data_IF_526635344760
#
_entry.id   IF_526635344760
#
_cell.length_a   1.000
_cell.length_b   1.000
_cell.length_c   1.000
_cell.angle_alpha   90.00
_cell.angle_beta   90.00
_cell.angle_gamma   90.00
#
_symmetry.space_group_name_H-M   'P 1'
#
loop_
_entity.id
_entity.type
_entity.pdbx_description
1 polymer ?
#
# COMPACT_ATOMS: atom_id res chain seq x y z
N UNK A 1 -9.36 11.12 -21.45
CA UNK A 1 -9.52 10.46 -20.00
C UNK A 1 -8.87 9.42 -19.78
N UNK A 2 -8.48 9.26 -18.61
CA UNK A 2 -7.68 7.86 -18.16
C UNK A 2 -9.13 6.69 -17.50
N UNK A 3 -8.53 5.53 -18.05
CA UNK A 3 -9.09 4.11 -17.92
C UNK A 3 -8.64 3.81 -16.01
N UNK A 4 -8.56 5.32 -15.17
CA UNK A 4 -8.25 4.50 -13.87
C UNK A 4 -9.25 4.12 -12.85
N UNK A 5 -8.89 3.01 -12.00
CA UNK A 5 -9.76 2.53 -11.12
C UNK A 5 -10.27 3.97 -10.19
N UNK A 6 -11.53 3.89 -9.82
CA UNK A 6 -11.72 4.75 -9.03
C UNK A 6 -11.50 4.27 -7.73
N UNK A 7 -11.43 5.15 -6.53
CA UNK A 7 -11.48 4.99 -5.52
C UNK A 7 -12.33 3.46 -4.88
N UNK A 8 -12.93 2.93 -4.90
CA UNK A 8 -13.70 2.12 -4.49
C UNK A 8 -13.87 1.27 -4.79
N UNK A 9 -13.27 0.64 -6.07
CA UNK A 9 -12.62 -0.07 -7.13
C UNK A 9 -11.77 -0.63 -6.84
N UNK A 10 -10.32 0.03 -6.45
CA UNK A 10 -9.31 0.02 -5.97
C UNK A 10 -9.19 -1.02 -4.42
N UNK A 11 -10.47 0.23 -3.77
CA UNK A 11 -10.84 -1.15 -2.00
C UNK A 11 -11.26 -2.48 -2.82
N UNK A 12 -12.05 -2.72 -3.50
CA UNK A 12 -12.64 -3.71 -4.26
C UNK A 12 -11.16 -4.70 -3.88
N UNK A 13 -10.64 -4.63 -4.98
CA UNK A 13 -9.40 -5.47 -5.43
C UNK A 13 -8.70 -5.76 -4.41
N UNK A 14 -8.04 -4.39 -3.12
CA UNK A 14 -7.66 -4.74 -2.04
C UNK A 14 -8.32 -5.72 -1.14
N UNK A 15 -9.74 -5.94 -1.01
CA UNK A 15 -10.46 -6.65 0.02
C UNK A 15 -10.17 -7.54 -0.85
N UNK A 16 -10.02 -8.38 -1.83
CA UNK A 16 -10.15 -9.36 -2.75
C UNK A 16 -9.08 -9.83 -2.34
N UNK A 17 -8.03 -9.08 -2.57
CA UNK A 17 -6.35 -9.85 -1.94
C UNK A 17 -6.30 -10.06 -0.70
N UNK A 18 -6.84 -9.61 0.14
CA UNK A 18 -7.38 -10.22 1.44
C UNK A 18 -7.35 -11.81 1.65
N UNK A 19 -7.72 -11.95 0.92
CA UNK A 19 -8.60 -13.83 0.45
C UNK A 19 -7.16 -14.46 0.79
N UNK A 20 -6.17 -14.05 0.14
CA UNK A 20 -5.22 -14.76 -0.20
C UNK A 20 -3.87 -14.84 0.86
N UNK A 21 -4.67 -13.72 2.22
CA UNK A 21 -3.18 -13.58 2.99
C UNK A 21 -2.49 -14.46 3.91
N UNK A 22 -1.67 -15.03 4.13
CA UNK A 22 -1.42 -16.00 4.72
C UNK A 22 -0.54 -15.52 6.53
N UNK A 23 -1.83 -15.80 7.74
CA UNK A 23 -1.52 -14.80 8.62
C UNK A 23 -1.70 -16.23 9.98
N UNK A 24 -1.13 -17.06 9.58
CA UNK A 24 -1.13 -18.19 11.37
C UNK A 24 -0.52 -17.80 12.30
N UNK A 25 -0.44 -17.23 12.06
CA UNK A 25 0.48 -16.21 13.74
C UNK A 25 -0.32 -14.70 14.37
N UNK A 26 -0.69 -13.79 13.21
CA UNK A 26 -1.82 -12.77 13.87
C UNK A 26 -2.93 -12.92 13.59
N UNK A 27 -3.22 -13.70 12.48
CA UNK A 27 -4.37 -14.15 12.53
C UNK A 27 -5.42 -12.87 12.23
N UNK A 28 -4.68 -11.58 11.49
CA UNK A 28 -4.81 -10.13 10.99
C UNK A 28 -4.66 -10.12 9.30
N UNK A 29 -5.57 -10.57 8.60
CA UNK A 29 -5.13 -10.40 6.83
C UNK A 29 -5.31 -9.38 6.58
N UNK A 30 -4.61 -8.81 5.85
CA UNK A 30 -4.27 -7.59 4.94
C UNK A 30 -4.32 -7.72 3.77
N UNK A 31 -5.33 -6.88 3.30
CA UNK A 31 -5.21 -6.92 1.65
C UNK A 31 -4.51 -5.76 1.11
N UNK A 32 -3.81 -5.33 0.17
CA UNK A 32 -3.29 -3.75 -0.97
C UNK A 32 -3.70 -4.02 -2.02
N UNK A 33 -4.30 -2.93 -2.35
CA UNK A 33 -4.14 -2.42 -4.32
C UNK A 33 -3.37 -0.99 -4.43
N UNK A 34 -2.18 -1.61 -5.35
CA UNK A 34 -1.52 -0.37 -5.64
C UNK A 34 -1.72 0.02 -6.87
N UNK A 35 -2.26 1.57 -6.93
CA UNK A 35 -2.29 1.77 -8.54
C UNK A 35 -0.90 2.52 -9.12
N UNK A 36 -0.52 1.78 -10.24
CA UNK A 36 0.37 2.80 -10.94
C UNK A 36 0.36 3.89 -11.99
N UNK A 37 0.93 4.93 -12.03
CA UNK A 37 0.58 5.83 -12.96
C UNK A 37 0.42 5.12 -13.97
N UNK A 38 1.07 4.45 -14.48
CA UNK A 38 0.68 3.63 -16.33
C UNK A 38 -0.78 3.21 -16.25
N UNK A 39 -1.33 3.20 -14.85
CA UNK A 39 -3.17 2.56 -15.03
C UNK A 39 -3.43 1.21 -14.56
N UNK A 40 -1.98 0.68 -14.16
CA UNK A 40 -2.07 -1.00 -13.76
C UNK A 40 -2.42 -0.83 -12.10
N UNK A 41 -3.16 -2.04 -12.18
CA UNK A 41 -3.64 -2.02 -10.51
C UNK A 41 -2.30 -3.81 -9.83
N UNK A 42 -1.94 -2.78 -9.16
CA UNK A 42 -0.77 -4.45 -8.66
C UNK A 42 -1.27 -4.75 -6.54
N UNK A 43 -1.67 -5.66 -6.70
CA UNK A 43 -2.17 -6.45 -5.50
C UNK A 43 -1.43 -7.12 -4.43
N UNK A 44 -1.45 -7.36 -3.37
CA UNK A 44 -0.89 -8.19 -2.12
C UNK A 44 -1.39 -8.28 -0.64
N UNK A 45 -1.08 -9.40 -0.12
CA UNK A 45 -1.64 -9.21 0.82
C UNK A 45 -0.25 -9.58 1.86
N UNK A 46 -0.47 -10.16 3.03
CA UNK A 46 0.73 -10.11 4.53
C UNK A 46 0.68 -11.42 3.88
N UNK A 47 2.12 -11.65 4.47
CA UNK A 47 2.58 -13.05 3.98
C UNK A 47 3.55 -13.29 5.36
N UNK A 48 2.67 -13.88 6.26
CA UNK A 48 4.01 -13.74 7.73
C UNK A 48 4.94 -15.64 7.82
N UNK A 49 5.54 -15.75 8.66
CA UNK A 49 6.28 -16.51 8.35
C UNK A 49 6.68 -16.74 10.12
N UNK A 50 7.51 -18.31 10.48
CA UNK A 50 7.51 -18.47 11.76
C UNK A 50 9.04 -18.15 12.01
N UNK A 51 9.79 -17.54 11.41
CA UNK A 51 10.56 -16.54 11.94
C UNK A 51 10.29 -14.94 11.44
N UNK A 52 9.11 -14.42 12.61
CA UNK A 52 8.33 -13.45 12.40
C UNK A 52 9.16 -11.97 11.97
N UNK A 53 10.50 -11.64 11.73
CA UNK A 53 10.81 -10.56 11.41
C UNK A 53 10.76 -10.33 9.87
N UNK A 54 10.41 -11.76 9.26
CA UNK A 54 11.09 -12.18 7.59
C UNK A 54 9.47 -11.87 6.95
N UNK A 55 8.20 -11.57 8.20
CA UNK A 55 7.32 -11.52 7.86
C UNK A 55 7.07 -10.39 6.87
N UNK A 56 5.89 -10.36 5.60
CA UNK A 56 6.23 -9.04 4.85
C UNK A 56 4.02 -8.30 4.71
N UNK A 57 4.35 -7.26 5.18
CA UNK A 57 2.91 -6.38 5.00
C UNK A 57 2.27 -6.48 3.22
N UNK A 58 1.21 -6.13 3.79
CA UNK A 58 0.52 -6.39 2.20
C UNK A 58 0.99 -5.47 1.34
N UNK A 59 0.96 -4.19 1.83
CA UNK A 59 2.00 -3.07 1.50
C UNK A 59 2.84 -3.21 0.28
N UNK A 60 4.07 -4.06 1.77
CA UNK A 60 4.89 -4.06 0.84
C UNK A 60 5.18 -5.11 -0.44
N UNK A 61 4.36 -6.28 0.00
CA UNK A 61 3.85 -6.84 -1.31
C UNK A 61 3.67 -6.52 -2.64
N UNK A 62 2.53 -5.59 -2.40
CA UNK A 62 2.19 -4.67 -3.71
C UNK A 62 3.11 -4.05 -4.45
N UNK A 63 3.98 -3.19 -3.52
CA UNK A 63 5.09 -2.50 -4.07
C UNK A 63 5.80 -2.78 -4.76
N UNK A 64 6.75 -4.18 -3.64
CA UNK A 64 7.73 -5.18 -4.75
C UNK A 64 7.75 -5.74 -5.73
N UNK A 65 6.31 -6.27 -5.81
CA UNK A 65 5.69 -6.96 -7.35
C UNK A 65 5.76 -5.27 -8.34
N UNK A 66 5.26 -4.54 -7.91
CA UNK A 66 5.36 -3.49 -8.61
C UNK A 66 6.51 -2.70 -9.44
N UNK A 67 7.71 -2.82 -8.51
CA UNK A 67 8.85 -2.32 -9.16
C UNK A 67 9.45 -3.60 -9.94
N UNK A 68 9.40 -4.98 -8.99
CA UNK A 68 10.06 -6.00 -9.86
C UNK A 68 9.79 -6.11 -11.42
N UNK A 69 8.11 -5.81 -11.72
CA UNK A 69 7.81 -5.40 -12.65
C UNK A 69 8.08 -3.83 -13.58
N UNK A 70 9.02 -3.13 -13.07
CA UNK A 70 9.13 -1.91 -13.83
C UNK A 70 8.63 -1.20 -13.67
N UNK A 71 7.53 -0.78 -12.53
CA UNK A 71 7.15 0.40 -12.30
C UNK A 71 7.40 0.61 -10.48
N UNK A 72 7.49 2.20 -10.92
CA UNK A 72 8.02 2.71 -9.91
C UNK A 72 7.90 4.06 -9.60
N UNK A 73 6.18 4.09 -10.14
CA UNK A 73 5.52 5.75 -9.91
C UNK A 73 4.06 5.02 -9.51
N UNK A 74 3.74 5.43 -8.46
CA UNK A 74 2.19 4.96 -7.62
C UNK A 74 1.35 7.04 -7.59
N UNK A 75 0.68 6.18 -7.92
CA UNK A 75 -0.77 7.12 -7.97
C UNK A 75 -1.78 7.10 -6.44
N UNK A 76 -1.62 5.65 -6.35
CA UNK A 76 -2.74 5.66 -4.85
C UNK A 76 -2.38 4.06 -4.05
N UNK A 77 -3.10 3.52 -3.14
CA UNK A 77 -2.64 2.38 -2.68
C UNK A 77 -3.90 2.29 -1.65
N UNK A 78 -5.00 1.22 -1.94
CA UNK A 78 -5.85 0.78 -1.12
C UNK A 78 -5.74 -0.26 -0.21
N UNK A 79 -5.87 -0.07 1.12
CA UNK A 79 -5.79 -1.14 1.79
C UNK A 79 -6.49 -1.50 2.69
N UNK A 80 -7.13 -2.66 3.17
CA UNK A 80 -8.57 -2.86 3.60
C UNK A 80 -8.12 -4.46 4.58
N UNK A 81 -8.11 -3.81 5.74
CA UNK A 81 -8.03 -4.48 7.03
C UNK A 81 -9.64 -4.87 8.02
N UNK A 82 -9.48 -5.44 8.95
CA UNK A 82 -10.79 -5.87 9.70
C UNK A 82 -11.05 -4.63 10.69
N UNK A 83 -10.19 -3.64 10.71
CA UNK A 83 -10.60 -2.25 11.49
C UNK A 83 -10.25 -1.26 10.74
N UNK A 84 -9.71 -0.74 9.32
CA UNK A 84 -9.62 0.30 9.20
C UNK A 84 -8.25 1.10 9.26
N UNK A 85 -7.37 0.10 9.96
CA UNK A 85 -6.20 0.63 10.14
C UNK A 85 -5.06 0.68 9.02
N UNK A 86 -3.94 2.34 9.34
CA UNK A 86 -3.50 2.70 8.51
C UNK A 86 -2.00 1.61 8.04
N UNK A 87 -1.31 2.27 6.98
CA UNK A 87 0.07 1.48 7.05
C UNK A 87 0.90 1.77 8.48
N UNK A 88 1.64 0.55 9.01
CA UNK A 88 2.40 0.34 9.82
C UNK A 88 4.25 1.30 9.35
N UNK A 89 4.64 1.40 10.44
CA UNK A 89 6.02 2.64 10.08
C UNK A 89 7.13 2.12 9.31
N UNK A 90 7.17 1.05 8.80
CA UNK A 90 8.05 0.33 7.96
C UNK A 90 7.27 0.37 6.50
N UNK A 91 6.11 0.11 6.33
CA UNK A 91 4.99 0.77 5.11
C UNK A 91 5.00 1.89 4.95
N UNK A 92 5.25 2.65 5.60
CA UNK A 92 5.08 4.15 5.71
C UNK A 92 6.30 4.80 5.20
N UNK A 93 7.47 4.38 5.36
CA UNK A 93 8.90 4.18 4.90
C UNK A 93 8.94 3.80 3.36
N UNK A 94 8.27 2.80 3.15
CA UNK A 94 8.32 2.03 1.86
C UNK A 94 7.75 2.87 0.85
N UNK A 95 6.36 3.23 1.15
CA UNK A 95 5.40 4.07 0.60
C UNK A 95 5.98 5.15 -0.18
N UNK A 96 6.80 6.15 1.36
CA UNK A 96 7.54 7.69 1.05
C UNK A 96 8.33 7.41 -0.14
N UNK A 97 9.54 6.66 -0.43
CA UNK A 97 10.46 6.44 -1.49
C UNK A 97 9.44 6.27 -3.15
N UNK A 98 8.68 6.27 -3.16
CA UNK A 98 7.83 6.33 -4.26
C UNK A 98 6.60 7.08 -4.08
N UNK A 99 5.93 7.70 -3.51
CA UNK A 99 5.49 8.84 -2.91
C UNK A 99 5.37 9.94 -4.10
N UNK A 100 6.49 10.47 -4.54
CA UNK A 100 6.82 12.02 -5.42
C UNK A 100 7.44 12.82 -4.25
N UNK A 101 7.69 14.13 -5.16
CA UNK A 101 8.59 14.77 -4.49
C UNK A 101 7.87 15.13 -3.07
N UNK A 102 6.49 15.89 -3.26
CA UNK A 102 6.02 16.31 -2.10
C UNK A 102 5.06 15.19 -1.15
N UNK A 103 5.23 13.93 -1.39
CA UNK A 103 4.79 13.13 -0.65
C UNK A 103 3.02 12.96 -1.06
N UNK A 104 2.54 12.73 -1.73
CA UNK A 104 1.17 12.92 -2.09
C UNK A 104 0.19 11.58 -2.87
N UNK A 105 0.95 10.67 -3.12
CA UNK A 105 0.42 9.31 -3.36
C UNK A 105 -0.72 9.26 -1.98
N UNK A 106 -1.95 8.89 -3.04
CA UNK A 106 -2.59 8.65 -1.48
C UNK A 106 -2.85 7.24 -1.30
N UNK A 107 -3.03 7.21 -0.22
CA UNK A 107 -3.66 6.15 0.83
C UNK A 107 -4.89 6.45 1.53
N UNK A 108 -5.57 4.87 0.88
CA UNK A 108 -7.07 4.91 1.05
C UNK A 108 -6.98 3.70 2.06
N UNK A 109 -7.79 3.89 3.64
CA UNK A 109 -7.86 2.72 4.46
C UNK A 109 -9.47 2.25 4.07
N UNK A 110 -9.40 1.23 4.21
CA UNK A 110 -10.90 0.49 4.62
C UNK A 110 -11.05 -0.43 5.62
N UNK A 111 -12.14 -0.30 6.37
CA UNK A 111 -12.73 -1.83 7.10
C UNK A 111 -13.10 -2.60 6.52
N UNK A 112 -13.89 -3.65 6.89
CA UNK A 112 -14.34 -4.38 5.90
C UNK A 112 -16.45 -3.84 5.74
N UNK A 113 -16.64 -2.92 6.20
CA UNK A 113 -17.74 -2.33 6.06
C UNK A 113 -17.47 -1.03 5.46
N UNK A 114 -17.01 -1.08 4.34
CA UNK A 114 -16.56 0.45 3.39
C UNK A 114 -16.81 1.56 4.18
N UNK A 115 -16.21 1.96 5.57
CA UNK A 115 -15.55 2.93 6.08
C UNK A 115 -14.14 2.87 5.83
N UNK A 116 -14.66 4.36 4.72
CA UNK A 116 -12.85 4.80 4.17
C UNK A 116 -12.64 5.97 4.83
N UNK A 117 -10.94 5.81 4.59
CA UNK A 117 -10.30 6.96 4.70
C UNK A 117 -9.38 7.21 4.03
N UNK A 118 -8.67 8.55 3.41
CA UNK A 118 -8.01 9.09 2.86
C UNK A 118 -7.09 9.81 3.15
N UNK A 119 -5.87 9.53 2.95
CA UNK A 119 -4.67 10.10 3.64
C UNK A 119 -3.79 10.67 2.42
N UNK A 120 -2.91 11.41 2.30
CA UNK A 120 -1.63 11.12 1.65
C UNK A 120 -0.51 11.00 2.30
N UNK A 121 0.99 9.97 1.56
CA UNK A 121 1.81 9.68 2.32
C UNK A 121 2.14 10.80 3.16
N UNK A 122 2.50 11.77 2.87
CA UNK A 122 2.90 13.03 3.28
C UNK A 122 2.22 13.33 4.87
N UNK A 123 0.81 13.03 4.74
CA UNK A 123 -0.17 13.15 6.37
C UNK A 123 0.73 11.64 7.24
N UNK A 124 1.02 10.68 6.73
CA UNK A 124 1.04 9.94 7.12
C UNK A 124 2.89 9.42 7.74
N UNK A 125 3.73 9.89 7.11
CA UNK A 125 5.00 10.32 7.83
C UNK A 125 5.36 11.62 7.42
N UNK A 126 5.08 12.54 8.21
CA UNK A 126 5.61 14.17 7.64
C UNK A 126 6.79 14.03 8.29
N UNK A 127 7.60 14.60 7.19
CA UNK A 127 9.44 14.92 7.36
C UNK A 127 10.06 13.80 6.85
N UNK A 128 9.18 12.63 6.31
CA UNK A 128 9.31 11.33 6.39
C UNK A 128 11.20 11.28 5.24
N UNK A 129 11.94 10.68 5.51
CA UNK A 129 13.48 10.35 4.74
C UNK A 129 13.50 10.09 3.10
N UNK A 130 13.89 10.43 2.54
CA UNK A 130 13.33 10.62 1.14
C UNK A 130 14.65 10.35 0.10
N UNK A 131 14.71 10.32 -1.25
CA UNK A 131 15.79 10.26 -1.78
C UNK A 131 16.71 11.65 -2.10
N UNK A 132 15.56 12.62 -2.17
CA UNK A 132 16.23 13.72 -2.12
C UNK A 132 16.91 14.57 -0.78
N UNK A 133 16.69 13.68 0.44
CA UNK A 133 18.30 14.20 1.04
C UNK A 133 19.21 13.17 1.18
N UNK A 134 19.09 12.76 0.00
CA UNK A 134 20.65 11.91 0.04
C UNK A 134 21.44 12.40 -1.36
N UNK A 135 20.55 13.32 -1.85
CA UNK A 135 20.87 14.22 -3.37
C UNK A 135 20.66 13.36 -4.58
N UNK A 136 19.68 12.34 -4.32
CA UNK A 136 19.13 11.38 -5.13
C UNK A 136 17.91 12.32 -6.12
N UNK A 137 17.79 11.59 -7.36
CA UNK A 137 16.29 12.04 -8.14
C UNK A 137 16.03 13.60 -8.28
#
# INVERSE_FOLDING_TARGET
>A
MSERPADKALVDQARHARERAYTPYSDFPVGAALLGRSGRVYTGCNVENASYPLSICAERTAVFKAVSEGERDFEAIAVVTATGATPCGACRQVLREFGGPDGDLRVIVADLEDNLRTFTIDDLLPEGFTPEQLGKR
#
